data_IF_586003531177
#
_entry.id   IF_586003531177
#
_cell.length_a   1.000
_cell.length_b   1.000
_cell.length_c   1.000
_cell.angle_alpha   90.00
_cell.angle_beta   90.00
_cell.angle_gamma   90.00
#
_symmetry.space_group_name_H-M   'P 1'
#
loop_
_entity.id
_entity.type
_entity.pdbx_description
1 polymer ?
#
# COMPACT_ATOMS: atom_id res chain seq x y z
N UNK A 1 -0.42 9.64 27.83
CA UNK A 1 -1.58 8.82 26.68
C UNK A 1 -0.55 8.68 25.95
N UNK A 2 -0.42 7.21 25.13
CA UNK A 2 0.07 7.27 24.10
C UNK A 2 -0.59 7.79 22.91
N UNK A 3 -0.08 8.87 22.66
CA UNK A 3 -1.53 9.08 21.29
C UNK A 3 -1.29 8.69 20.55
N UNK A 4 -1.81 7.54 20.00
CA UNK A 4 -1.96 6.58 18.60
C UNK A 4 -2.51 7.70 17.57
N UNK A 5 -1.74 7.70 16.44
CA UNK A 5 -2.31 8.72 15.20
C UNK A 5 -3.63 8.21 14.85
N UNK A 6 -4.49 9.07 14.58
CA UNK A 6 -5.67 8.68 14.14
C UNK A 6 -5.74 8.27 12.37
N UNK A 7 -6.86 7.01 12.41
CA UNK A 7 -6.72 6.63 11.06
C UNK A 7 -8.15 7.08 10.27
N UNK A 8 -8.49 6.97 9.11
CA UNK A 8 -9.51 7.31 8.39
C UNK A 8 -9.41 5.80 7.44
N UNK A 9 -10.07 5.54 7.51
CA UNK A 9 -10.34 3.67 6.46
C UNK A 9 -11.13 4.18 5.67
N UNK A 10 -10.73 3.48 4.16
CA UNK A 10 -11.10 4.01 3.03
C UNK A 10 -11.70 2.63 2.11
N UNK A 11 -12.66 1.86 2.29
CA UNK A 11 -13.02 0.23 1.78
C UNK A 11 -13.88 0.31 0.80
N UNK A 12 -13.84 -0.76 -0.31
CA UNK A 12 -14.61 -0.90 -1.22
C UNK A 12 -13.93 -1.34 -2.52
N UNK A 13 -14.71 -1.94 -3.87
CA UNK A 13 -13.87 -2.56 -4.81
C UNK A 13 -13.28 -1.95 -5.45
N UNK A 14 -12.75 -2.69 -6.81
CA UNK A 14 -11.68 -1.98 -7.67
C UNK A 14 -12.48 -0.77 -8.57
N UNK A 15 -12.13 0.36 -8.79
CA UNK A 15 -12.89 0.75 -9.69
C UNK A 15 -13.57 2.25 -8.79
N UNK A 16 -13.27 2.34 -7.84
CA UNK A 16 -14.92 2.73 -7.11
C UNK A 16 -14.43 4.13 -6.90
N UNK A 17 -13.19 4.85 -7.05
CA UNK A 17 -12.39 5.51 -7.07
C UNK A 17 -12.20 6.06 -5.84
N UNK A 18 -11.57 5.05 -4.31
CA UNK A 18 -11.33 5.54 -3.38
C UNK A 18 -10.03 6.10 -3.72
N UNK A 19 -9.21 5.48 -4.19
CA UNK A 19 -7.60 6.03 -4.38
C UNK A 19 -7.34 7.57 -4.27
N UNK A 20 -8.53 8.08 -5.36
CA UNK A 20 -8.80 9.92 -5.80
C UNK A 20 -9.23 10.24 -4.10
N UNK A 21 -10.23 9.20 -3.82
CA UNK A 21 -10.65 10.26 -2.77
C UNK A 21 -9.90 10.23 -1.39
N UNK A 22 -9.45 8.93 -1.31
CA UNK A 22 -7.89 8.59 -0.56
C UNK A 22 -7.01 9.76 -0.21
N UNK A 23 -6.20 9.70 -1.56
CA UNK A 23 -5.61 11.30 -1.73
C UNK A 23 -5.89 12.68 -1.72
N UNK A 24 -6.94 12.62 -2.17
CA UNK A 24 -7.65 14.06 -1.50
C UNK A 24 -7.66 14.95 0.16
N UNK A 25 -8.33 13.76 0.20
CA UNK A 25 -8.24 13.56 2.37
C UNK A 25 -6.83 13.59 2.38
N UNK A 26 -5.91 12.75 2.31
CA UNK A 26 -4.76 12.84 3.03
C UNK A 26 -4.33 14.40 2.80
N UNK A 27 -4.23 14.43 1.77
CA UNK A 27 -3.52 16.16 1.14
C UNK A 27 -4.36 16.88 1.89
N UNK A 28 -5.39 17.66 2.08
CA UNK A 28 -6.37 17.82 2.66
C UNK A 28 -6.20 18.41 4.52
N UNK A 29 -5.97 16.65 4.79
CA UNK A 29 -5.16 16.75 6.29
C UNK A 29 -4.03 16.72 6.42
N UNK A 30 -3.06 17.35 5.39
CA UNK A 30 -1.29 16.81 5.62
C UNK A 30 -1.47 15.29 6.41
N UNK A 31 -2.17 14.44 6.06
CA UNK A 31 -2.02 12.83 6.36
C UNK A 31 -1.16 12.11 5.51
N UNK A 32 -0.79 10.90 6.29
CA UNK A 32 -0.02 10.22 5.75
C UNK A 32 -0.84 8.95 4.59
N UNK A 33 -0.84 8.39 3.62
CA UNK A 33 -1.48 7.97 2.93
C UNK A 33 -0.96 6.25 2.43
N UNK A 34 -2.29 5.71 2.82
CA UNK A 34 -1.64 4.00 2.60
C UNK A 34 -2.78 3.69 1.26
N UNK A 35 -2.31 3.08 0.50
CA UNK A 35 -3.20 2.10 -0.89
C UNK A 35 -2.25 0.49 -0.58
N UNK A 36 -3.09 -0.13 0.09
CA UNK A 36 -3.05 -1.37 0.40
C UNK A 36 -3.11 -2.25 -0.79
N UNK A 37 -3.79 -1.33 -2.33
CA UNK A 37 -3.54 -2.64 -3.03
C UNK A 37 -2.93 -2.22 -4.17
N UNK A 38 -1.74 -0.81 -4.20
CA UNK A 38 -0.86 -0.66 -4.42
C UNK A 38 0.44 -1.27 -4.08
N UNK A 39 0.37 -2.07 -2.92
CA UNK A 39 1.22 -2.45 -1.74
C UNK A 39 1.63 -3.78 -2.27
N UNK A 40 0.57 -4.60 -2.40
CA UNK A 40 0.49 -6.13 -3.64
C UNK A 40 1.33 -5.94 -4.80
N UNK A 41 1.16 -4.98 -5.51
CA UNK A 41 1.76 -4.40 -7.18
C UNK A 41 3.06 -3.97 -6.88
N UNK A 42 3.82 -3.32 -5.96
CA UNK A 42 4.88 -3.17 -5.22
C UNK A 42 5.77 -4.55 -4.76
N UNK A 43 5.02 -4.81 -3.68
CA UNK A 43 5.78 -6.49 -3.88
C UNK A 43 6.18 -7.29 -5.22
N UNK A 44 4.99 -7.34 -6.11
CA UNK A 44 5.50 -8.23 -7.23
C UNK A 44 6.19 -7.59 -8.28
N UNK A 45 6.52 -5.88 -8.21
CA UNK A 45 7.12 -5.38 -8.54
C UNK A 45 9.12 -5.45 -8.42
N UNK A 46 8.72 -5.10 -7.07
CA UNK A 46 10.16 -5.72 -6.13
C UNK A 46 10.80 -6.90 -6.45
N UNK A 47 9.79 -8.07 -6.13
CA UNK A 47 10.16 -9.11 -6.00
C UNK A 47 11.04 -9.11 -7.61
N UNK A 48 10.44 -9.26 -8.93
CA UNK A 48 10.88 -9.38 -10.17
C UNK A 48 12.38 -8.89 -10.50
N UNK A 49 12.36 -7.32 -9.77
CA UNK A 49 13.41 -6.65 -9.66
C UNK A 49 14.58 -6.94 -9.16
N UNK A 50 14.28 -7.76 -8.21
CA UNK A 50 15.27 -8.47 -7.47
C UNK A 50 15.44 -9.66 -7.79
N UNK A 51 14.61 -10.08 -8.68
CA UNK A 51 15.12 -11.67 -9.23
C UNK A 51 14.72 -12.91 -8.04
N UNK A 52 13.47 -12.49 -7.60
CA UNK A 52 12.84 -13.64 -6.34
C UNK A 52 11.37 -13.74 -7.29
N UNK A 53 11.40 -15.38 -7.33
CA UNK A 53 10.36 -15.83 -7.78
C UNK A 53 9.43 -15.66 -6.76
N UNK A 54 8.00 -15.77 -7.48
CA UNK A 54 6.73 -15.22 -6.90
C UNK A 54 6.54 -16.58 -6.15
N UNK A 55 6.92 -17.66 -6.39
CA UNK A 55 6.44 -18.85 -5.26
C UNK A 55 7.28 -18.84 -4.30
N UNK A 56 8.29 -18.55 -4.50
CA UNK A 56 9.49 -18.33 -3.42
C UNK A 56 8.77 -17.37 -1.83
N UNK A 57 8.09 -17.65 -0.73
CA UNK A 57 7.05 -17.30 -0.32
C UNK A 57 7.59 -16.87 0.95
N UNK A 58 9.10 -17.40 1.44
CA UNK A 58 9.98 -16.61 2.33
C UNK A 58 10.93 -15.85 2.08
N UNK A 59 11.01 -15.14 0.67
CA UNK A 59 11.69 -14.53 0.16
C UNK A 59 11.13 -13.40 -0.07
N UNK A 60 9.57 -13.74 -0.37
CA UNK A 60 8.74 -12.64 -0.26
C UNK A 60 7.92 -11.88 0.84
N UNK A 61 8.16 -12.91 1.95
CA UNK A 61 8.19 -12.43 3.14
C UNK A 61 8.89 -11.12 3.77
N UNK A 62 10.23 -11.77 3.10
CA UNK A 62 11.06 -10.86 3.73
C UNK A 62 11.08 -9.45 3.14
N UNK A 63 11.01 -9.93 1.71
CA UNK A 63 10.89 -8.40 0.70
C UNK A 63 9.57 -7.87 1.25
N UNK A 64 8.31 -9.04 1.58
CA UNK A 64 7.29 -7.45 1.83
C UNK A 64 7.76 -6.91 3.53
N UNK A 65 8.28 -7.08 4.49
CA UNK A 65 8.62 -6.68 5.41
C UNK A 65 9.26 -5.61 5.24
N UNK A 66 10.34 -5.64 4.26
CA UNK A 66 11.45 -4.53 4.38
C UNK A 66 11.00 -3.18 3.06
N UNK A 67 9.89 -3.51 2.69
CA UNK A 67 9.80 -2.97 1.34
C UNK A 67 9.36 -0.96 1.68
N UNK A 68 10.65 -0.66 1.19
CA UNK A 68 10.90 0.64 1.15
C UNK A 68 9.88 1.30 0.02
N UNK A 69 8.63 2.05 0.85
CA UNK A 69 7.50 2.58 0.25
C UNK A 69 6.74 3.96 0.59
N UNK A 70 7.03 4.76 -0.26
CA UNK A 70 6.31 6.31 0.12
C UNK A 70 4.76 6.14 -0.94
N UNK A 71 3.81 6.43 -0.40
CA UNK A 71 3.01 7.16 -1.29
C UNK A 71 2.53 8.66 -1.00
N UNK A 72 2.90 9.64 -2.03
CA UNK A 72 3.40 10.99 -2.45
C UNK A 72 1.67 11.02 -2.31
N UNK A 73 0.76 12.27 -1.85
CA UNK A 73 -0.83 12.50 -2.06
C UNK A 73 -0.94 13.49 -3.37
N UNK A 74 -1.62 13.56 -3.94
CA UNK A 74 -1.72 14.11 -5.58
C UNK A 74 -1.87 15.47 -4.85
N UNK A 75 -0.64 16.67 -5.68
CA UNK A 75 -0.62 18.35 -5.44
C UNK A 75 -1.26 18.73 -6.59
N UNK A 76 -1.53 20.29 -5.86
CA UNK A 76 -2.32 20.91 -7.51
C UNK A 76 -1.76 20.58 -9.03
N UNK A 77 -2.35 20.09 -9.60
CA UNK A 77 -2.13 19.99 -11.27
C UNK A 77 -0.85 18.02 -11.48
N UNK A 78 -1.14 17.68 -10.14
CA UNK A 78 -0.08 16.24 -10.05
C UNK A 78 -0.56 14.87 -9.57
N UNK A 79 -1.01 13.94 -9.88
CA UNK A 79 -1.26 12.47 -9.63
C UNK A 79 -0.85 12.21 -8.36
N UNK A 80 -1.59 11.64 -7.45
CA UNK A 80 -0.51 10.49 -6.80
C UNK A 80 0.56 9.99 -7.07
N UNK A 81 1.28 10.24 -6.75
CA UNK A 81 3.38 9.10 -6.62
C UNK A 81 3.24 7.89 -5.90
N UNK A 82 4.00 7.39 -6.52
CA UNK A 82 4.47 5.90 -5.72
C UNK A 82 6.12 5.93 -6.16
N UNK A 83 6.48 6.13 -4.81
CA UNK A 83 8.31 5.94 -4.37
C UNK A 83 8.47 4.75 -3.82
N UNK A 84 9.35 3.67 -4.40
CA UNK A 84 9.70 2.20 -4.32
C UNK A 84 11.46 2.79 -4.19
N UNK A 85 12.07 2.29 -3.51
CA UNK A 85 13.34 2.47 -3.27
C UNK A 85 14.27 3.31 -3.67
N UNK A 86 13.49 4.69 -3.55
CA UNK A 86 13.60 6.06 -4.09
C UNK A 86 13.60 5.91 -5.48
N UNK A 87 13.29 5.35 -6.36
CA UNK A 87 12.62 5.70 -7.60
C UNK A 87 11.04 5.81 -7.71
N UNK A 88 10.91 6.60 -9.19
CA UNK A 88 9.13 6.48 -8.94
C UNK A 88 8.80 5.51 -9.63
N UNK A 89 7.41 5.05 -9.21
CA UNK A 89 7.02 3.58 -10.06
C UNK A 89 5.63 3.79 -10.18
N UNK A 90 4.97 5.21 -9.99
CA UNK A 90 3.43 5.26 -10.01
C UNK A 90 2.54 4.41 -11.55
N UNK A 91 3.50 4.76 -12.31
CA UNK A 91 3.00 4.41 -13.16
C UNK A 91 3.12 2.40 -14.24
N UNK A 92 4.14 2.12 -13.50
CA UNK A 92 4.34 0.90 -13.83
C UNK A 92 4.02 -0.44 -13.04
N UNK A 93 3.48 -0.05 -12.09
CA UNK A 93 2.95 -0.64 -11.10
C UNK A 93 1.54 -1.15 -11.40
N UNK A 94 0.75 -0.02 -12.25
CA UNK A 94 -0.56 -0.25 -13.00
C UNK A 94 -0.54 -1.19 -14.53
N UNK A 95 0.70 -1.21 -14.63
CA UNK A 95 0.56 -2.41 -15.85
C UNK A 95 0.24 -3.66 -15.84
N UNK A 96 -0.88 -4.43 -16.47
CA UNK A 96 -1.65 -5.82 -16.38
C UNK A 96 -0.44 -6.89 -16.00
N UNK A 97 0.86 -6.96 -16.31
CA UNK A 97 1.87 -7.63 -15.75
C UNK A 97 2.37 -7.52 -14.18
N UNK A 98 2.28 -6.85 -13.81
CA UNK A 98 2.38 -6.09 -12.29
C UNK A 98 1.06 -6.51 -11.30
N UNK A 99 0.08 -6.52 -12.10
CA UNK A 99 -1.84 -6.85 -11.48
C UNK A 99 -1.20 -8.00 -11.33
N UNK A 100 -1.19 -9.07 -12.25
CA UNK A 100 -1.22 -10.12 -12.50
C UNK A 100 -0.13 -10.74 -11.32
N UNK A 101 1.21 -10.71 -11.36
CA UNK A 101 2.30 -10.74 -10.33
C UNK A 101 1.53 -10.10 -8.90
N UNK A 102 0.61 -9.36 -8.53
CA UNK A 102 0.37 -8.45 -7.16
C UNK A 102 -0.64 -9.89 -6.71
N UNK A 103 -1.88 -10.10 -7.68
CA UNK A 103 -2.68 -10.92 -7.79
C UNK A 103 -2.00 -12.61 -6.98
N UNK A 104 -1.32 -13.30 -7.65
CA UNK A 104 0.06 -14.41 -7.08
C UNK A 104 0.16 -14.10 -5.57
N UNK A 105 0.56 -12.83 -5.48
CA UNK A 105 1.52 -12.52 -4.04
C UNK A 105 0.32 -12.18 -3.39
N UNK A 106 -0.63 -11.84 -3.59
CA UNK A 106 -1.90 -12.05 -2.72
C UNK A 106 -2.55 -13.31 -2.09
N UNK A 107 -2.32 -14.18 -2.87
CA UNK A 107 -3.14 -15.73 -2.39
C UNK A 107 -2.11 -16.12 -1.36
N UNK A 108 -0.50 -15.76 -1.08
CA UNK A 108 -0.06 -16.32 -0.14
C UNK A 108 0.00 -16.00 1.34
N UNK A 109 -0.89 -16.72 2.53
CA UNK A 109 -0.68 -16.35 3.46
C UNK A 109 0.36 -15.94 4.43
N UNK A 110 1.57 -16.30 3.95
CA UNK A 110 2.43 -15.66 5.15
C UNK A 110 2.83 -14.11 4.57
N UNK A 111 2.92 -14.13 2.66
CA UNK A 111 2.86 -12.76 2.43
C UNK A 111 1.71 -12.11 3.20
N UNK A 112 0.99 -11.82 3.21
CA UNK A 112 -0.64 -11.06 3.38
C UNK A 112 -0.06 -11.01 5.39
N UNK A 113 0.06 -12.01 5.77
CA UNK A 113 0.59 -11.46 7.35
C UNK A 113 1.83 -10.42 7.39
N UNK A 114 2.77 -10.67 6.60
CA UNK A 114 3.82 -9.52 6.13
C UNK A 114 3.47 -8.14 6.18
N UNK A 115 2.58 -8.11 4.93
CA UNK A 115 2.37 -7.12 4.26
C UNK A 115 1.28 -6.37 5.61
N UNK A 116 0.77 -7.44 6.31
CA UNK A 116 -0.38 -6.51 7.03
C UNK A 116 0.47 -5.81 8.25
N UNK A 117 1.67 -6.50 9.02
CA UNK A 117 2.35 -5.79 9.44
C UNK A 117 3.33 -4.23 9.22
N UNK A 118 2.82 -4.45 7.66
CA UNK A 118 4.10 -2.91 6.98
C UNK A 118 2.72 -2.25 6.78
N UNK A 119 1.48 -2.75 6.27
CA UNK A 119 0.46 -1.85 6.50
C UNK A 119 0.30 -1.11 7.68
N UNK A 120 -0.03 -1.93 8.91
CA UNK A 120 0.24 -1.08 9.92
C UNK A 120 1.37 -0.28 10.04
N UNK A 121 2.48 -0.19 9.67
CA UNK A 121 3.31 0.73 10.06
C UNK A 121 3.25 1.98 9.20
N UNK A 122 2.51 2.58 9.01
CA UNK A 122 2.13 3.26 8.16
C UNK A 122 1.58 4.45 9.11
N UNK A 123 0.40 4.09 10.07
CA UNK A 123 -0.36 4.50 11.50
C UNK A 123 0.96 5.52 11.86
N UNK A 124 1.31 6.76 11.50
CA UNK A 124 2.30 7.47 11.71
C UNK A 124 1.54 8.79 12.01
N UNK A 125 1.77 9.83 13.05
CA UNK A 125 1.16 11.26 13.07
C UNK A 125 1.88 11.94 11.74
N UNK A 126 1.02 12.98 11.67
CA UNK A 126 -0.14 13.58 12.08
C UNK A 126 -1.38 12.52 11.83
N UNK A 127 -1.52 11.56 11.25
CA UNK A 127 -2.75 10.60 10.63
C UNK A 127 -2.61 9.91 9.63
N UNK A 128 -3.31 8.96 9.52
CA UNK A 128 -3.30 8.39 8.33
C UNK A 128 -4.32 7.90 7.49
N UNK A 129 -4.92 8.16 6.13
CA UNK A 129 -5.54 7.65 5.24
C UNK A 129 -5.48 6.30 5.12
N UNK A 130 -6.15 5.29 4.76
CA UNK A 130 -5.62 4.16 4.49
C UNK A 130 -6.76 3.39 3.33
N UNK A 131 -6.66 3.60 2.08
CA UNK A 131 -7.59 2.70 0.82
C UNK A 131 -7.44 1.50 0.73
N UNK A 132 -8.33 0.38 0.87
CA UNK A 132 -8.51 -1.17 0.85
C UNK A 132 -9.40 -1.86 0.67
N UNK A 133 -9.61 -2.87 0.57
CA UNK A 133 -10.95 -3.38 1.00
C UNK A 133 -11.34 -4.00 2.09
N UNK A 134 -10.37 -4.19 3.21
CA UNK A 134 -10.59 -5.03 4.60
C UNK A 134 -9.82 -4.14 5.55
N UNK A 135 -9.36 -2.85 5.36
CA UNK A 135 -9.15 -1.55 6.11
C UNK A 135 -9.84 -1.51 7.50
N UNK A 136 -11.23 -1.28 7.44
CA UNK A 136 -11.43 -1.17 8.57
C UNK A 136 -12.07 -2.01 9.68
N UNK A 137 -11.99 -3.51 8.69
CA UNK A 137 -12.36 -4.61 9.40
C UNK A 137 -11.16 -5.52 9.76
N UNK A 138 -10.10 -5.60 9.55
CA UNK A 138 -8.85 -6.45 9.37
C UNK A 138 -7.61 -5.18 9.54
N UNK A 139 -7.38 -4.70 8.91
CA UNK A 139 -5.99 -4.16 9.15
C UNK A 139 -6.24 -3.34 10.48
N UNK A 140 -7.24 -2.17 10.94
CA UNK A 140 -7.50 -0.88 11.43
C UNK A 140 -8.91 -1.15 12.29
N UNK A 141 -8.90 -2.16 13.06
CA UNK A 141 -10.09 -2.52 13.32
C UNK A 141 -10.88 -1.25 14.30
N UNK A 142 -10.02 -0.28 14.80
CA UNK A 142 -10.43 0.69 15.78
C UNK A 142 -9.75 1.68 15.24
N UNK A 143 -10.00 1.98 13.90
CA UNK A 143 -9.98 3.51 13.43
C UNK A 143 -11.34 3.95 13.64
#
# INVERSE_FOLDING_TARGET
MNNIAPVITIDGPSGSGKGTVAGILAKRLGWNLLDSGALYRLLAFAAHNHGVDLTNEELLKKLAAHLDVQFIAATDGQLQRIILEGDEVSDVIRTESVGSGASQVAALPAVREALLQRQRAFQEAPGLVADGRDMGTVVFPDA
#
